data_IF_153174271046
#
_entry.id   IF_153174271046
#
_cell.length_a   1.000
_cell.length_b   1.000
_cell.length_c   1.000
_cell.angle_alpha   90.00
_cell.angle_beta   90.00
_cell.angle_gamma   90.00
#
_symmetry.space_group_name_H-M   'P 1'
#
loop_
_entity.id
_entity.type
_entity.pdbx_description
1 polymer ?
#
# COMPACT_ATOMS: atom_id res chain seq x y z
N UNK A 1 -9.30 -3.56 11.72
CA UNK A 1 -9.88 -2.92 11.17
C UNK A 1 -11.70 -2.87 11.64
N UNK A 2 -11.86 -2.46 12.86
CA UNK A 2 -12.86 -2.66 13.42
C UNK A 2 -14.11 -1.32 13.05
N UNK A 3 -14.44 -0.79 12.07
CA UNK A 3 -14.89 0.30 11.78
C UNK A 3 -16.46 -0.44 11.13
N UNK A 4 -17.81 -0.18 11.58
CA UNK A 4 -18.70 -0.30 11.33
C UNK A 4 -19.24 0.37 10.13
N UNK A 5 -19.27 1.55 9.90
CA UNK A 5 -19.55 2.73 9.15
C UNK A 5 -18.43 2.86 7.93
N UNK A 6 -19.23 3.53 6.79
CA UNK A 6 -18.38 3.85 5.51
C UNK A 6 -17.26 5.09 6.06
N UNK A 7 -17.57 6.04 7.10
CA UNK A 7 -16.96 7.00 7.08
C UNK A 7 -15.64 6.82 7.82
N UNK A 8 -15.89 5.68 8.87
CA UNK A 8 -14.67 5.53 9.80
C UNK A 8 -13.71 4.57 9.04
N UNK A 9 -14.22 3.73 8.12
CA UNK A 9 -13.14 3.28 7.32
C UNK A 9 -12.08 4.41 6.28
N UNK A 10 -13.28 5.20 5.81
CA UNK A 10 -12.39 5.84 5.40
C UNK A 10 -11.30 6.85 6.01
N UNK A 11 -11.53 7.26 7.09
CA UNK A 11 -10.57 7.87 8.69
C UNK A 11 -9.76 6.77 8.33
N UNK A 12 -9.66 5.56 8.59
CA UNK A 12 -8.76 4.39 9.38
C UNK A 12 -7.99 4.06 7.81
N UNK A 13 -8.33 4.47 6.74
CA UNK A 13 -7.72 4.37 5.68
C UNK A 13 -6.67 5.85 5.54
N UNK A 14 -7.39 6.85 5.34
CA UNK A 14 -6.35 7.76 6.25
C UNK A 14 -5.23 7.98 6.81
N UNK A 15 -5.62 7.50 7.93
CA UNK A 15 -4.31 6.76 8.54
C UNK A 15 -3.54 6.37 8.19
N UNK A 16 -3.57 4.94 7.63
CA UNK A 16 -2.67 3.97 6.95
C UNK A 16 -1.82 5.01 5.63
N UNK A 17 -2.71 5.92 4.86
CA UNK A 17 -1.89 6.83 4.08
C UNK A 17 -1.31 7.70 4.71
N UNK A 18 -1.45 8.37 5.72
CA UNK A 18 -0.55 9.18 6.65
C UNK A 18 0.95 8.70 7.08
N UNK A 19 0.69 7.07 7.89
CA UNK A 19 2.08 6.63 7.96
C UNK A 19 3.01 6.12 6.66
N UNK A 20 2.33 5.76 5.94
CA UNK A 20 2.97 5.40 4.59
C UNK A 20 3.67 7.03 4.02
N UNK A 21 3.12 7.91 4.09
CA UNK A 21 3.69 9.29 3.89
C UNK A 21 4.93 9.60 4.79
N UNK A 22 4.88 9.61 5.97
CA UNK A 22 5.65 9.62 7.49
C UNK A 22 6.94 8.43 6.85
N UNK A 23 7.26 7.54 6.37
CA UNK A 23 7.71 6.33 6.29
C UNK A 23 8.51 6.76 4.91
N UNK A 24 8.08 7.40 4.17
CA UNK A 24 8.14 7.86 3.00
C UNK A 24 9.24 9.01 3.10
N UNK A 25 9.21 9.62 4.19
CA UNK A 25 9.85 11.08 4.68
C UNK A 25 10.88 10.82 5.20
N UNK A 26 11.00 9.59 6.01
CA UNK A 26 11.72 9.38 7.06
C UNK A 26 12.55 8.71 6.04
N UNK A 27 12.45 7.59 4.86
CA UNK A 27 13.51 7.29 3.98
C UNK A 27 13.69 8.04 2.74
N UNK A 28 13.68 9.23 2.91
CA UNK A 28 14.21 10.65 2.17
C UNK A 28 13.39 10.35 0.71
N UNK A 29 12.80 9.35 0.82
CA UNK A 29 11.90 9.59 -0.72
C UNK A 29 10.45 10.30 -0.74
N UNK A 30 9.88 9.97 -1.98
CA UNK A 30 8.98 11.25 -2.25
C UNK A 30 7.38 10.06 -2.20
N UNK A 31 6.28 10.17 -1.84
CA UNK A 31 5.11 9.36 -2.10
C UNK A 31 5.08 9.43 -3.72
N UNK A 32 4.83 10.46 -4.76
CA UNK A 32 5.47 10.27 -5.61
C UNK A 32 6.13 9.16 -6.36
N UNK A 33 6.89 8.68 -6.38
CA UNK A 33 8.33 7.56 -6.18
C UNK A 33 7.68 6.75 -6.05
N UNK A 34 7.35 6.43 -4.67
CA UNK A 34 6.30 5.39 -3.71
C UNK A 34 5.16 4.53 -4.80
N UNK A 35 4.65 5.82 -5.10
CA UNK A 35 3.16 5.74 -5.90
C UNK A 35 3.74 5.15 -7.78
N UNK A 36 4.91 5.19 -8.19
CA UNK A 36 5.55 5.20 -9.10
C UNK A 36 5.94 3.61 -9.16
N UNK A 37 6.62 2.87 -8.25
CA UNK A 37 6.83 1.61 -7.68
C UNK A 37 5.83 0.79 -7.53
N UNK A 38 4.70 1.25 -7.11
CA UNK A 38 3.25 0.39 -6.71
C UNK A 38 2.71 0.32 -7.90
N UNK A 39 2.67 1.48 -9.05
CA UNK A 39 1.89 1.25 -10.41
C UNK A 39 2.74 0.43 -11.11
N UNK A 40 4.38 0.16 -11.22
CA UNK A 40 5.07 -1.09 -12.34
C UNK A 40 5.06 -2.24 -11.75
N UNK A 41 4.61 -2.20 -10.17
CA UNK A 41 4.25 -3.66 -9.81
C UNK A 41 2.88 -4.13 -10.00
N UNK A 42 1.90 -2.92 -9.89
CA UNK A 42 0.50 -3.36 -10.60
C UNK A 42 0.55 -3.86 -12.08
N UNK A 43 1.40 -3.07 -12.79
CA UNK A 43 1.26 -3.49 -14.17
C UNK A 43 1.86 -4.93 -14.34
N UNK A 44 2.89 -5.53 -14.12
CA UNK A 44 3.48 -6.79 -13.70
C UNK A 44 2.71 -7.75 -13.41
N UNK A 45 2.44 -7.41 -11.69
CA UNK A 45 1.83 -8.76 -11.09
C UNK A 45 0.19 -8.36 -11.00
N UNK A 46 -0.65 -7.50 -11.50
CA UNK A 46 -2.23 -6.99 -11.52
C UNK A 46 -2.23 -6.66 -10.75
N UNK A 47 -1.49 -6.26 -9.32
CA UNK A 47 -1.82 -5.26 -7.91
C UNK A 47 -2.61 -6.34 -6.84
N UNK A 48 -2.81 -5.86 -6.60
CA UNK A 48 -4.38 -6.03 -5.58
C UNK A 48 -5.57 -6.72 -6.01
N UNK A 49 -6.24 -6.27 -7.03
CA UNK A 49 -7.31 -5.97 -7.57
C UNK A 49 -7.76 -7.60 -8.33
N UNK A 50 -6.50 -8.50 -8.42
CA UNK A 50 -6.14 -9.56 -9.04
C UNK A 50 -6.51 -10.32 -7.92
N UNK A 51 -6.15 -9.94 -6.61
CA UNK A 51 -5.94 -10.72 -5.02
C UNK A 51 -4.90 -11.89 -5.29
N UNK A 52 -4.04 -11.68 -6.29
CA UNK A 52 -2.96 -12.49 -6.21
C UNK A 52 -1.77 -12.21 -5.28
N UNK A 53 -1.78 -12.99 -4.15
CA UNK A 53 -1.37 -12.55 -2.93
C UNK A 53 -0.04 -13.58 -2.86
N UNK A 54 1.41 -12.97 -2.30
CA UNK A 54 2.41 -13.90 -2.38
C UNK A 54 2.19 -14.63 -1.39
N UNK A 55 2.28 -16.28 -1.36
CA UNK A 55 1.89 -16.98 -0.22
C UNK A 55 3.05 -17.79 0.41
N UNK A 56 4.16 -17.84 -0.76
CA UNK A 56 5.61 -18.44 -0.15
C UNK A 56 6.62 -17.67 -1.36
N UNK A 57 7.95 -17.28 -0.26
CA UNK A 57 8.95 -17.36 -1.24
C UNK A 57 9.91 -18.42 -0.86
N UNK A 58 10.45 -19.09 -1.83
CA UNK A 58 11.76 -19.87 -1.40
C UNK A 58 12.98 -19.19 -1.68
N UNK A 59 13.88 -19.51 -0.51
CA UNK A 59 15.38 -18.41 -0.65
C UNK A 59 16.11 -20.14 -1.42
N UNK A 60 16.69 -19.84 -2.76
CA UNK A 60 17.54 -20.68 -3.06
C UNK A 60 19.09 -20.33 -2.20
#
# INVERSE_FOLDING_TARGET
LEAESKEHKVEELADLLELVNALAQYEGVTLEAVEQVRKQKAEKRGGFQKRIFLVEVHDD
#
